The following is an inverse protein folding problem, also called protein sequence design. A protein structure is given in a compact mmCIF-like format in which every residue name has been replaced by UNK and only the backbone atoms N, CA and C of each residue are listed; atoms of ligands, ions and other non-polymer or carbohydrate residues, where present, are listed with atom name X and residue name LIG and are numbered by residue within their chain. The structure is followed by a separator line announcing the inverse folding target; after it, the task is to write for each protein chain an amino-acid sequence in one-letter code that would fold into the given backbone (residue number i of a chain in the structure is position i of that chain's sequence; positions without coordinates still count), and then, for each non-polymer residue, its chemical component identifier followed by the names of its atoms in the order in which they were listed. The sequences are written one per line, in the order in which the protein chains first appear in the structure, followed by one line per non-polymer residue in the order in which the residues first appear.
data_IF_157828839823
#
_entry.id   IF_157828839823
#
_cell.length_a   1.000
_cell.length_b   1.000
_cell.length_c   1.000
_cell.angle_alpha   90.00
_cell.angle_beta   90.00
_cell.angle_gamma   90.00
#
_symmetry.space_group_name_H-M   'P 1'
#
loop_
_entity.id
_entity.type
_entity.pdbx_description
1 polymer ?
2 polymer ?
#
loop_
_entity_poly.entity_id
_entity_poly.type
_entity_poly.pdbx_seq_one_letter_code
_entity_poly.pdbx_strand_id
1 'polyribonucleotide' 'GGUCUGGGCGCAGCGCAAGCUGACGGUACAGGCC' ?
#
# COMPACT_ATOMS: atom_id res chain seq x y z
N UNK B 1 3.56 -6.20 -15.41
CA UNK B 1 3.80 -6.33 -13.97
C UNK B 1 3.45 -5.02 -13.26
N UNK B 2 3.30 -5.11 -11.94
CA UNK B 2 3.28 -4.08 -10.92
C UNK B 2 2.40 -2.89 -11.30
N UNK B 3 1.07 -3.03 -11.19
CA UNK B 3 0.15 -1.96 -11.56
C UNK B 3 -1.20 -2.13 -10.90
N UNK B 4 -1.35 -1.69 -9.66
CA UNK B 4 -2.59 -1.55 -8.95
C UNK B 4 -2.67 -0.06 -8.53
N UNK B 5 -2.79 0.28 -7.24
CA UNK B 5 -2.76 1.65 -6.70
C UNK B 5 -1.93 1.65 -5.42
N UNK B 6 -0.59 1.62 -5.49
CA UNK B 6 0.26 1.73 -4.31
C UNK B 6 0.37 3.19 -3.83
N UNK B 7 -0.68 4.02 -3.97
CA UNK B 7 -0.65 5.46 -3.80
C UNK B 7 -0.32 5.77 -2.35
N UNK B 8 0.69 6.60 -2.05
CA UNK B 8 1.36 6.66 -0.75
C UNK B 8 0.40 6.62 0.43
N UNK B 9 -0.44 7.64 0.55
CA UNK B 9 -1.39 7.77 1.66
C UNK B 9 -2.43 6.65 1.68
N UNK B 10 -2.73 6.00 0.54
CA UNK B 10 -3.68 4.90 0.45
C UNK B 10 -3.01 3.58 0.83
N UNK B 11 -1.76 3.40 0.40
CA UNK B 11 -0.93 2.27 0.71
C UNK B 11 -0.74 2.22 2.21
N UNK B 12 -0.61 3.34 2.90
CA UNK B 12 -0.54 3.45 4.35
C UNK B 12 -1.57 2.55 5.04
N UNK B 13 -2.82 2.57 4.58
CA UNK B 13 -3.88 1.75 5.17
C UNK B 13 -3.63 0.25 4.99
N UNK B 14 -2.97 -0.17 3.89
CA UNK B 14 -2.55 -1.55 3.67
C UNK B 14 -1.26 -1.87 4.43
N UNK B 15 -0.30 -0.95 4.51
CA UNK B 15 0.92 -1.15 5.30
C UNK B 15 0.52 -1.47 6.75
N UNK B 16 -0.39 -0.65 7.29
CA UNK B 16 -1.07 -0.84 8.56
C UNK B 16 -2.05 -2.03 8.61
N UNK B 17 -2.01 -2.96 7.64
CA UNK B 17 -2.64 -4.28 7.73
C UNK B 17 -1.60 -5.41 7.89
N UNK B 18 -0.34 -5.18 7.51
CA UNK B 18 0.73 -6.11 7.80
C UNK B 18 0.96 -6.19 9.30
N UNK B 19 1.07 -5.02 9.96
CA UNK B 19 1.25 -4.88 11.41
C UNK B 19 0.21 -5.71 12.14
#
# INVERSE_FOLDING_TARGET
RRGSRPSGAERRRRRAAAA
#
